data_IF_728234445527
#
_entry.id   IF_728234445527
#
_cell.length_a   1.000
_cell.length_b   1.000
_cell.length_c   1.000
_cell.angle_alpha   90.00
_cell.angle_beta   90.00
_cell.angle_gamma   90.00
#
_symmetry.space_group_name_H-M   'P 1'
#
loop_
_entity.id
_entity.type
_entity.pdbx_description
1 polymer ?
#
# COMPACT_ATOMS: atom_id res chain seq x y z
N UNK A 1 -49.03 -0.51 -35.82
CA UNK A 1 -47.62 -1.49 -35.32
C UNK A 1 -47.98 -2.86 -34.65
N UNK A 2 -47.83 -4.24 -35.07
CA UNK A 2 -48.67 -4.90 -35.05
C UNK A 2 -48.11 -5.07 -33.82
N UNK A 3 -48.75 -6.35 -32.85
CA UNK A 3 -48.32 -6.73 -31.27
C UNK A 3 -46.91 -7.64 -31.77
N UNK A 4 -46.85 -8.14 -32.68
CA UNK A 4 -45.39 -9.38 -32.87
C UNK A 4 -44.48 -8.50 -33.35
N UNK A 5 -44.37 -6.78 -33.83
CA UNK A 5 -43.63 -6.06 -34.49
C UNK A 5 -43.27 -5.68 -33.31
N UNK A 6 -44.05 -5.13 -32.28
CA UNK A 6 -43.61 -4.77 -30.67
C UNK A 6 -42.79 -5.65 -29.65
N UNK A 7 -43.31 -6.91 -29.77
CA UNK A 7 -42.61 -7.99 -29.05
C UNK A 7 -41.22 -8.23 -29.82
N UNK A 8 -40.96 -8.54 -30.86
CA UNK A 8 -40.06 -8.55 -31.53
C UNK A 8 -38.45 -7.08 -31.47
N UNK A 9 -39.52 -6.23 -31.55
CA UNK A 9 -38.68 -4.61 -30.92
C UNK A 9 -37.77 -4.87 -30.12
N UNK A 10 -38.93 -5.13 -28.91
CA UNK A 10 -38.57 -5.20 -27.27
C UNK A 10 -37.45 -6.05 -27.12
N UNK A 11 -37.21 -7.83 -27.58
CA UNK A 11 -36.33 -8.83 -27.92
C UNK A 11 -35.32 -8.31 -27.96
N UNK A 12 -35.11 -7.76 -29.01
CA UNK A 12 -33.73 -7.49 -29.81
C UNK A 12 -33.34 -6.34 -29.00
N UNK A 13 -33.98 -5.02 -28.21
CA UNK A 13 -33.73 -4.17 -27.38
C UNK A 13 -32.66 -4.60 -26.32
N UNK A 14 -33.61 -5.72 -25.60
CA UNK A 14 -33.42 -6.41 -24.48
C UNK A 14 -32.09 -7.43 -24.27
N UNK A 15 -32.04 -8.23 -25.65
CA UNK A 15 -30.52 -8.44 -26.16
C UNK A 15 -29.44 -7.49 -26.53
N UNK A 16 -29.98 -6.55 -27.17
CA UNK A 16 -28.55 -5.29 -27.07
C UNK A 16 -27.98 -4.80 -25.93
N UNK A 17 -29.20 -4.45 -25.03
CA UNK A 17 -28.68 -3.92 -23.75
C UNK A 17 -27.93 -4.88 -22.45
N UNK A 18 -28.40 -6.70 -22.88
CA UNK A 18 -27.43 -7.42 -21.41
C UNK A 18 -26.00 -7.29 -22.58
N UNK A 19 -26.24 -7.38 -23.85
CA UNK A 19 -25.03 -7.27 -24.17
C UNK A 19 -23.73 -6.31 -23.82
N UNK A 20 -24.37 -5.30 -23.92
CA UNK A 20 -23.86 -4.09 -23.28
C UNK A 20 -23.16 -4.09 -21.75
N UNK A 21 -24.03 -4.71 -20.94
CA UNK A 21 -24.04 -4.53 -19.16
C UNK A 21 -23.07 -6.06 -19.26
N UNK A 22 -22.44 -7.05 -19.94
CA UNK A 22 -22.03 -7.70 -19.69
C UNK A 22 -20.36 -7.64 -20.24
N UNK A 23 -20.34 -6.94 -21.26
CA UNK A 23 -19.09 -6.12 -22.05
C UNK A 23 -18.26 -4.93 -20.73
N UNK A 24 -19.40 -4.16 -20.40
CA UNK A 24 -18.84 -2.94 -19.04
C UNK A 24 -18.08 -4.03 -17.98
N UNK A 25 -18.78 -4.88 -17.31
CA UNK A 25 -18.57 -5.73 -16.20
C UNK A 25 -17.27 -6.38 -16.47
N UNK A 26 -17.04 -7.06 -17.45
CA UNK A 26 -15.42 -7.84 -18.14
C UNK A 26 -14.67 -7.36 -18.33
N UNK A 27 -14.63 -6.07 -18.76
CA UNK A 27 -13.92 -4.73 -19.33
C UNK A 27 -13.43 -4.10 -17.72
N UNK A 28 -14.62 -3.83 -16.37
CA UNK A 28 -14.24 -3.77 -15.16
C UNK A 28 -13.25 -4.51 -14.84
N UNK A 29 -13.58 -5.97 -14.80
CA UNK A 29 -13.02 -7.12 -14.20
C UNK A 29 -11.63 -7.64 -14.66
N UNK A 30 -11.19 -7.12 -15.63
CA UNK A 30 -9.95 -6.78 -16.65
C UNK A 30 -8.85 -5.64 -16.53
N UNK A 31 -9.47 -5.02 -15.29
CA UNK A 31 -8.15 -3.75 -14.74
C UNK A 31 -8.03 -3.73 -13.55
N UNK A 32 -8.23 -5.27 -12.88
CA UNK A 32 -7.28 -5.75 -11.76
C UNK A 32 -6.36 -6.46 -12.19
N UNK A 33 -5.35 -6.99 -12.88
CA UNK A 33 -4.54 -7.67 -13.71
C UNK A 33 -3.38 -7.49 -13.53
N UNK A 34 -3.11 -6.09 -13.61
CA UNK A 34 -1.31 -5.64 -13.55
C UNK A 34 -1.23 -4.61 -12.02
N UNK A 35 -1.36 -5.45 -11.24
CA UNK A 35 -0.02 -4.78 -10.02
C UNK A 35 0.68 -4.77 -11.48
N UNK A 36 1.69 -3.11 -11.10
CA UNK A 36 2.99 -3.11 -11.35
C UNK A 36 3.90 -3.85 -10.78
N UNK A 37 4.73 -4.94 -11.10
CA UNK A 37 5.43 -4.93 -10.40
C UNK A 37 6.58 -3.96 -11.00
N UNK A 38 6.80 -2.82 -10.24
CA UNK A 38 7.90 -2.36 -10.27
C UNK A 38 9.10 -2.68 -10.72
N UNK A 39 8.82 -2.89 -11.85
CA UNK A 39 10.37 -3.00 -12.23
C UNK A 39 10.64 -1.63 -12.39
N UNK A 40 11.29 -0.98 -11.34
CA UNK A 40 11.85 0.48 -11.00
C UNK A 40 13.00 0.77 -12.06
N UNK A 41 12.93 0.96 -13.39
CA UNK A 41 13.52 1.70 -14.32
C UNK A 41 13.15 3.01 -14.53
N UNK A 42 13.37 4.03 -13.17
CA UNK A 42 12.70 4.97 -12.91
C UNK A 42 13.35 5.99 -13.94
N UNK A 43 12.05 6.93 -13.81
CA UNK A 43 13.09 8.07 -14.77
C UNK A 43 13.71 8.94 -14.63
N UNK A 44 14.59 9.09 -15.19
CA UNK A 44 15.89 10.42 -15.26
C UNK A 44 15.70 11.38 -14.39
N UNK A 45 15.66 11.61 -13.09
CA UNK A 45 15.63 12.56 -12.94
C UNK A 45 16.40 13.45 -12.67
N UNK A 46 16.36 14.43 -13.61
CA UNK A 46 17.98 15.75 -12.79
C UNK A 46 17.60 15.96 -11.63
N UNK A 47 18.63 16.33 -10.89
CA UNK A 47 18.32 16.66 -9.55
C UNK A 47 17.31 16.48 -8.57
N UNK A 48 16.92 15.27 -8.51
CA UNK A 48 16.41 14.80 -7.14
C UNK A 48 16.72 13.75 -6.71
N UNK A 49 17.60 14.27 -4.94
CA UNK A 49 17.77 13.48 -4.11
C UNK A 49 16.63 11.95 -4.00
N UNK A 50 16.52 10.90 -5.04
CA UNK A 50 15.68 10.39 -4.81
C UNK A 50 15.78 9.40 -3.49
N UNK A 51 15.73 10.33 -2.15
CA UNK A 51 15.57 9.73 -0.89
C UNK A 51 14.30 8.22 -1.21
N UNK A 52 14.94 7.11 -1.60
CA UNK A 52 14.68 5.32 -1.23
C UNK A 52 14.41 5.31 0.23
N UNK A 53 13.55 5.90 0.65
CA UNK A 53 13.22 5.89 2.61
C UNK A 53 12.98 4.19 2.55
N UNK A 54 14.34 3.72 2.63
CA UNK A 54 14.34 2.41 3.23
C UNK A 54 14.28 2.49 4.37
N UNK A 55 13.13 0.83 4.71
CA UNK A 55 12.63 0.31 6.51
C UNK A 55 13.01 -0.86 5.68
N UNK A 56 14.74 -1.33 6.59
CA UNK A 56 15.12 -2.34 5.88
C UNK A 56 14.98 -3.35 7.48
N UNK A 57 14.43 -3.49 8.46
CA UNK A 57 14.10 -4.19 8.92
C UNK A 57 12.62 -3.96 9.25
N UNK A 58 11.98 -3.56 8.69
CA UNK A 58 10.42 -3.43 8.87
C UNK A 58 9.49 -3.15 10.12
N UNK A 59 10.19 -2.54 11.20
CA UNK A 59 9.37 -2.34 12.71
C UNK A 59 8.53 -0.73 12.32
N UNK A 60 8.80 -0.44 11.14
CA UNK A 60 7.61 0.80 11.26
C UNK A 60 8.88 2.20 11.02
N UNK A 61 10.14 2.58 11.57
CA UNK A 61 10.79 3.29 11.17
C UNK A 61 11.82 3.42 9.99
N UNK A 62 12.04 4.42 8.98
CA UNK A 62 12.99 4.34 7.82
C UNK A 62 14.13 4.35 8.54
N UNK A 63 15.02 3.84 7.80
CA UNK A 63 16.95 3.70 7.99
C UNK A 63 16.93 5.28 8.61
N UNK A 64 16.36 6.16 7.90
CA UNK A 64 16.94 7.62 8.16
C UNK A 64 16.47 8.36 9.77
N UNK A 65 15.18 7.72 9.74
CA UNK A 65 14.10 7.85 10.88
C UNK A 65 15.27 7.40 12.43
N UNK A 66 15.71 5.79 12.01
CA UNK A 66 16.04 5.19 12.68
C UNK A 66 17.77 5.88 13.31
N UNK A 67 18.34 6.43 12.32
CA UNK A 67 19.55 7.12 12.40
C UNK A 67 19.50 8.87 13.00
N UNK A 68 17.99 8.77 13.25
CA UNK A 68 18.31 10.25 13.85
C UNK A 68 17.47 9.84 15.34
N UNK A 69 16.76 8.56 15.57
CA UNK A 69 16.79 7.95 16.96
C UNK A 69 17.73 7.57 17.55
N UNK A 70 19.22 7.08 17.17
CA UNK A 70 20.41 6.41 17.25
C UNK A 70 19.79 4.84 17.18
N UNK A 71 18.69 4.00 16.71
CA UNK A 71 18.71 2.78 16.63
C UNK A 71 19.53 1.57 15.67
N UNK A 72 19.08 0.81 15.41
CA UNK A 72 19.76 -0.20 14.19
C UNK A 72 18.71 -0.69 13.26
N UNK A 73 19.09 -0.14 11.90
CA UNK A 73 18.19 -0.59 10.89
C UNK A 73 18.34 -1.91 10.63
N UNK A 74 18.68 -2.44 11.28
CA UNK A 74 19.13 -4.03 10.37
C UNK A 74 18.11 -5.04 11.93
N UNK A 75 17.22 -4.02 12.78
CA UNK A 75 17.09 -4.63 14.47
C UNK A 75 15.83 -4.09 14.60
N UNK A 76 14.71 -4.40 14.15
CA UNK A 76 13.07 -4.55 14.95
C UNK A 76 13.17 -3.72 16.12
N UNK A 77 14.06 -4.33 16.90
CA UNK A 77 14.05 -3.87 18.32
C UNK A 77 15.68 -3.95 18.98
N UNK A 78 16.05 -2.66 19.17
CA UNK A 78 17.41 -2.60 19.16
C UNK A 78 18.32 -2.55 20.18
N UNK A 79 17.28 -2.44 21.57
CA UNK A 79 18.01 -2.59 23.18
C UNK A 79 17.70 -4.29 23.52
N UNK A 80 16.71 -4.86 22.91
CA UNK A 80 16.28 -6.26 23.18
C UNK A 80 15.64 -6.73 24.16
N UNK A 81 14.91 -5.87 24.41
CA UNK A 81 13.47 -5.98 25.46
C UNK A 81 12.07 -6.62 25.09
N UNK A 82 12.22 -6.76 23.80
CA UNK A 82 11.00 -7.38 23.01
C UNK A 82 9.84 -6.86 22.42
N UNK A 83 10.45 -4.94 22.20
CA UNK A 83 9.45 -4.11 21.70
C UNK A 83 10.36 -3.78 20.69
N UNK A 84 9.29 -3.13 19.71
CA UNK A 84 9.59 -2.43 18.54
C UNK A 84 10.18 -1.35 18.70
N UNK A 85 11.28 -0.77 17.98
CA UNK A 85 12.16 0.42 18.40
C UNK A 85 10.87 1.68 17.70
N UNK A 86 10.14 1.35 16.69
CA UNK A 86 8.75 1.98 16.38
C UNK A 86 7.67 2.03 17.04
N UNK A 87 7.64 1.19 17.59
CA UNK A 87 6.51 1.04 18.88
C UNK A 87 6.85 1.85 20.13
N UNK A 88 7.82 1.48 20.25
CA UNK A 88 8.41 2.66 21.61
C UNK A 88 8.40 4.08 21.55
N UNK A 89 9.04 4.36 19.94
CA UNK A 89 8.50 6.12 19.44
C UNK A 89 7.27 6.40 19.37
N UNK A 90 6.26 5.60 18.49
CA UNK A 90 5.37 6.07 18.81
C UNK A 90 4.18 5.83 20.24
N UNK A 91 4.56 5.02 21.07
CA UNK A 91 4.41 5.34 22.79
C UNK A 91 4.72 6.51 23.40
N UNK A 92 5.95 6.55 23.15
CA UNK A 92 6.44 7.60 23.86
C UNK A 92 8.05 6.93 25.08
N UNK A 93 8.26 5.76 24.19
CA UNK A 93 9.49 5.10 25.50
C UNK A 93 10.83 5.16 24.12
N UNK A 94 11.54 4.83 25.52
CA UNK A 94 13.09 4.79 25.10
C UNK A 94 14.01 4.33 23.82
N UNK A 95 13.55 3.93 22.81
CA UNK A 95 14.27 2.55 21.91
C UNK A 95 15.42 2.06 22.51
N UNK A 96 16.55 3.01 22.86
CA UNK A 96 17.67 2.16 23.64
C UNK A 96 17.83 1.87 24.71
N UNK A 97 16.67 1.59 25.60
CA UNK A 97 16.60 1.36 27.24
C UNK A 97 15.86 0.40 27.24
N UNK A 98 16.24 -0.74 27.67
CA UNK A 98 15.29 -2.08 27.58
C UNK A 98 14.51 -1.36 29.17
N UNK A 99 12.95 -1.89 28.32
CA UNK A 99 11.49 -2.26 29.51
C UNK A 99 11.93 -2.69 30.80
N UNK A 100 11.58 -2.65 31.94
CA UNK A 100 10.47 -1.43 32.34
C UNK A 100 11.26 -0.47 32.69
N UNK A 101 12.34 0.44 31.93
CA UNK A 101 13.29 1.34 32.01
C UNK A 101 13.01 2.77 31.30
N UNK A 102 12.80 2.05 29.83
CA UNK A 102 12.27 2.78 28.76
C UNK A 102 11.45 4.28 28.89
N UNK A 103 10.82 4.56 29.80
CA UNK A 103 9.58 5.24 29.87
C UNK A 103 9.90 6.35 29.61
N UNK A 104 9.48 7.28 28.95
CA UNK A 104 10.33 8.76 28.92
C UNK A 104 8.81 9.60 29.58
N UNK A 105 9.43 10.09 30.80
CA UNK A 105 8.31 10.76 31.71
C UNK A 105 8.50 12.10 30.80
N UNK A 106 7.05 12.50 30.45
CA UNK A 106 6.36 13.59 29.90
C UNK A 106 6.44 14.70 30.68
#
# INVERSE_FOLDING_TARGET
MDKKRIILISIIIFILLSAIATAAVFFFKSRQGDSPAVETASPKIENTKTVVITDMDNDGLTDEQEKVYGTDPTKQDTDGDGFKDGEEIANGYDPLKPAPGDKIIK
#
